data_IF_075434979403
#
_entry.id   IF_075434979403
#
_cell.length_a   1.000
_cell.length_b   1.000
_cell.length_c   1.000
_cell.angle_alpha   90.00
_cell.angle_beta   90.00
_cell.angle_gamma   90.00
#
_symmetry.space_group_name_H-M   'P 1'
#
loop_
_entity.id
_entity.type
_entity.pdbx_description
1 polymer ?
#
# COMPACT_ATOMS: atom_id res chain seq x y z
N UNK A 1 -3.48 -13.92 3.13
CA UNK A 1 -4.84 -12.92 3.51
C UNK A 1 -3.66 -11.63 3.44
N UNK A 2 -4.10 -11.51 1.97
CA UNK A 2 -2.73 -10.22 0.79
C UNK A 2 -4.52 -9.18 0.76
N UNK A 3 -4.06 -7.35 1.52
CA UNK A 3 -4.38 -6.52 0.75
C UNK A 3 -3.44 -6.28 0.36
N UNK A 4 -3.53 -6.26 -1.19
CA UNK A 4 -3.19 -5.49 -2.49
C UNK A 4 -3.12 -3.92 -2.39
N UNK A 5 -2.15 -3.38 -0.88
CA UNK A 5 -1.98 -2.02 -0.21
C UNK A 5 -0.84 -1.17 -1.41
N UNK A 6 -0.51 -1.24 -3.04
CA UNK A 6 -0.35 -0.45 -3.66
C UNK A 6 -0.69 -0.73 -4.87
N UNK A 7 -1.13 0.61 -4.83
CA UNK A 7 -1.67 0.74 -6.66
C UNK A 7 -3.20 1.14 -7.13
N UNK A 8 -3.92 1.95 -7.00
CA UNK A 8 -5.24 2.42 -7.27
C UNK A 8 -5.96 3.14 -6.01
N UNK A 9 -6.59 3.75 -6.53
CA UNK A 9 -8.14 4.38 -5.29
C UNK A 9 -9.10 2.93 -5.62
N UNK A 10 -8.93 2.07 -5.05
CA UNK A 10 -10.04 0.69 -4.94
C UNK A 10 -11.10 1.38 -4.63
N UNK A 11 -12.54 1.59 -5.42
CA UNK A 11 -13.47 2.24 -5.59
C UNK A 11 -14.44 0.66 -4.62
N UNK A 12 -14.32 -0.49 -4.51
CA UNK A 12 -14.57 -1.26 -3.63
C UNK A 12 -13.63 -2.06 -2.78
N UNK A 13 -14.48 -3.23 -1.75
CA UNK A 13 -13.66 -3.67 -0.84
C UNK A 13 -14.55 -5.31 -1.57
N UNK A 14 -13.46 -6.52 -1.38
CA UNK A 14 -14.00 -7.96 -2.32
C UNK A 14 -13.20 -8.91 -0.99
N UNK A 15 -14.44 -9.78 -0.88
CA UNK A 15 -13.63 -11.26 -0.62
C UNK A 15 -13.51 -12.39 -1.21
N UNK A 16 -12.41 -12.64 -1.09
CA UNK A 16 -11.64 -13.80 -2.39
C UNK A 16 -12.06 -15.19 -1.52
N UNK A 17 -13.05 -15.77 -1.55
CA UNK A 17 -13.15 -16.94 -1.16
C UNK A 17 -12.30 -18.05 -2.11
N UNK A 18 -12.65 -19.10 -1.53
CA UNK A 18 -11.87 -20.27 -2.08
C UNK A 18 -12.47 -21.15 -3.12
N UNK A 19 -11.68 -20.31 -4.71
CA UNK A 19 -12.43 -20.91 -5.41
C UNK A 19 -12.31 -22.92 -5.81
N UNK A 20 -10.82 -23.25 -5.67
CA UNK A 20 -10.47 -24.42 -5.52
C UNK A 20 -9.87 -24.81 -4.85
N UNK A 21 -9.65 -26.46 -4.87
CA UNK A 21 -8.91 -26.91 -3.58
C UNK A 21 -7.17 -26.28 -3.96
N UNK A 22 -6.57 -26.76 -3.19
CA UNK A 22 -4.89 -26.29 -3.35
C UNK A 22 -4.59 -27.87 -4.21
N UNK A 23 -3.12 -27.08 -4.99
CA UNK A 23 -2.90 -27.91 -6.31
C UNK A 23 -1.83 -28.87 -5.78
N UNK A 24 -2.29 -30.32 -5.78
CA UNK A 24 -1.04 -31.01 -5.33
C UNK A 24 -1.10 -31.19 -3.07
N UNK A 25 -0.02 -31.07 -3.23
CA UNK A 25 0.62 -30.49 -1.69
C UNK A 25 1.00 -28.95 -0.99
N UNK A 26 0.09 -28.18 -2.02
CA UNK A 26 0.57 -26.69 -2.17
C UNK A 26 0.07 -26.03 -0.68
N UNK A 27 0.36 -24.98 0.20
CA UNK A 27 -0.50 -24.73 1.37
C UNK A 27 -0.64 -23.17 1.10
N UNK A 28 -1.32 -22.17 1.36
CA UNK A 28 -1.41 -20.62 1.13
C UNK A 28 -0.06 -20.54 2.53
N UNK A 29 0.55 -19.16 2.48
CA UNK A 29 1.29 -18.54 3.32
C UNK A 29 1.20 -18.47 4.04
N UNK A 30 0.07 -18.55 4.70
CA UNK A 30 -0.28 -18.61 6.41
C UNK A 30 -0.25 -19.56 6.77
N UNK A 31 -0.89 -20.80 6.11
CA UNK A 31 -0.83 -22.48 6.54
C UNK A 31 1.06 -22.66 6.84
N UNK A 32 1.43 -22.24 5.51
CA UNK A 32 2.94 -22.61 5.87
C UNK A 32 3.29 -21.85 6.78
N UNK A 33 3.46 -20.85 7.39
CA UNK A 33 4.19 -20.10 8.45
C UNK A 33 3.41 -20.43 9.50
N UNK A 34 2.01 -20.93 9.65
CA UNK A 34 1.11 -21.52 10.79
C UNK A 34 1.85 -22.61 11.28
N UNK A 35 2.07 -24.14 9.98
CA UNK A 35 2.74 -24.92 10.71
C UNK A 35 3.62 -25.16 10.80
N UNK A 36 5.11 -24.09 10.75
CA UNK A 36 5.98 -23.95 10.79
C UNK A 36 5.93 -23.12 12.78
N UNK A 37 5.15 -22.22 12.68
CA UNK A 37 5.08 -22.01 14.34
C UNK A 37 4.66 -23.43 15.30
N UNK A 38 3.92 -23.96 14.82
CA UNK A 38 3.26 -25.07 15.60
C UNK A 38 4.49 -25.89 16.21
N UNK A 39 5.46 -26.28 15.43
CA UNK A 39 6.79 -26.66 15.43
C UNK A 39 7.74 -26.02 16.37
N UNK A 40 7.46 -24.72 16.28
CA UNK A 40 8.08 -24.13 17.18
C UNK A 40 7.63 -23.43 18.82
N UNK A 41 5.84 -24.05 18.65
CA UNK A 41 5.40 -23.82 19.92
C UNK A 41 4.99 -22.63 20.09
N UNK A 42 4.86 -21.81 18.68
CA UNK A 42 4.34 -20.41 18.76
C UNK A 42 2.64 -20.15 17.84
N UNK A 43 2.05 -20.83 17.97
CA UNK A 43 0.91 -21.12 16.93
C UNK A 43 -0.26 -20.35 17.73
N UNK A 44 -0.29 -20.09 18.69
CA UNK A 44 -1.18 -19.22 19.48
C UNK A 44 -0.88 -17.48 19.19
N UNK A 45 0.45 -17.59 19.06
CA UNK A 45 0.74 -16.19 18.74
C UNK A 45 0.82 -15.34 17.36
N UNK A 46 0.56 -16.32 16.25
CA UNK A 46 0.27 -16.31 15.02
C UNK A 46 -1.38 -16.56 14.85
N UNK A 47 -2.11 -17.48 15.05
CA UNK A 47 -3.18 -17.07 15.10
C UNK A 47 -3.94 -16.38 15.94
N UNK A 48 -3.69 -16.02 16.84
CA UNK A 48 -4.45 -15.68 18.01
C UNK A 48 -5.57 -16.54 18.25
N UNK A 49 -5.82 -17.99 17.92
CA UNK A 49 -6.23 -18.69 18.30
C UNK A 49 -8.09 -18.26 17.48
N UNK A 50 -7.47 -17.59 16.44
CA UNK A 50 -8.78 -17.32 15.48
C UNK A 50 -8.57 -18.16 14.04
N UNK A 51 -10.09 -18.34 13.78
CA UNK A 51 -10.20 -18.92 12.23
C UNK A 51 -9.33 -18.19 11.34
N UNK A 52 -9.20 -18.23 10.21
CA UNK A 52 -8.83 -17.77 8.79
C UNK A 52 -10.37 -16.29 8.47
N UNK A 53 -11.58 -17.21 8.85
CA UNK A 53 -12.40 -16.04 8.64
C UNK A 53 -13.12 -15.13 9.88
N UNK A 54 -12.28 -15.47 11.04
CA UNK A 54 -12.40 -14.35 12.08
C UNK A 54 -11.50 -13.50 11.78
N UNK A 55 -10.61 -13.79 11.34
CA UNK A 55 -9.26 -12.62 10.26
C UNK A 55 -9.40 -12.15 9.75
N UNK A 56 -10.29 -12.20 8.47
CA UNK A 56 -11.44 -11.63 8.10
C UNK A 56 -11.97 -10.53 8.36
N UNK A 57 -13.16 -11.40 8.88
CA UNK A 57 -13.67 -10.29 10.15
C UNK A 57 -13.28 -9.48 10.71
N UNK A 58 -12.26 -9.80 11.61
CA UNK A 58 -11.06 -8.56 12.51
C UNK A 58 -10.46 -7.64 11.31
N UNK A 59 -10.13 -8.38 9.89
CA UNK A 59 -9.69 -6.66 9.02
C UNK A 59 -10.65 -6.42 8.48
N UNK A 60 -12.10 -6.80 8.13
CA UNK A 60 -13.51 -5.85 8.07
C UNK A 60 -13.40 -4.76 9.27
N UNK A 61 -13.82 -5.10 10.45
CA UNK A 61 -13.51 -4.05 11.66
C UNK A 61 -12.31 -3.08 11.36
N UNK A 62 -11.39 -3.27 10.99
CA UNK A 62 -10.01 -2.10 11.32
C UNK A 62 -10.45 -1.91 10.02
N UNK A 63 -10.93 -2.12 9.00
CA UNK A 63 -11.21 -1.04 7.62
C UNK A 63 -12.51 -0.07 8.20
N UNK A 64 -13.05 0.21 8.96
CA UNK A 64 -14.37 0.65 9.14
C UNK A 64 -15.62 0.17 8.69
N UNK A 65 -15.42 -0.77 7.99
CA UNK A 65 -16.84 -1.18 6.99
C UNK A 65 -17.79 -1.44 7.72
N UNK A 66 -17.94 -1.54 8.76
CA UNK A 66 -18.91 -2.03 9.57
C UNK A 66 -19.96 -1.09 10.22
N UNK A 67 -19.00 0.48 9.45
CA UNK A 67 -20.44 1.76 9.42
C UNK A 67 -21.02 1.76 8.32
N UNK A 68 -20.83 0.85 7.11
CA UNK A 68 -21.31 1.21 5.60
C UNK A 68 -22.37 -0.26 5.31
N UNK A 69 -22.01 -1.44 6.12
CA UNK A 69 -22.61 -2.33 5.97
C UNK A 69 -22.20 -3.70 7.03
N UNK A 70 -22.94 -4.54 7.16
CA UNK A 70 -22.82 -5.46 8.21
C UNK A 70 -21.94 -6.64 7.71
N UNK A 71 -20.80 -7.24 8.94
CA UNK A 71 -20.33 -8.40 8.33
C UNK A 71 -21.31 -9.24 7.46
N UNK A 72 -22.90 -9.95 7.87
CA UNK A 72 -23.02 -11.01 7.38
C UNK A 72 -24.04 -10.27 5.79
N UNK A 73 -24.18 -9.19 5.62
CA UNK A 73 -24.34 -8.63 4.45
C UNK A 73 -23.62 -8.00 3.61
N UNK A 74 -22.39 -8.05 3.92
CA UNK A 74 -20.77 -8.15 3.16
C UNK A 74 -20.98 -9.54 2.84
N UNK A 75 -20.52 -10.57 3.65
CA UNK A 75 -20.13 -11.52 3.57
C UNK A 75 -20.97 -12.49 1.99
N UNK A 76 -22.37 -12.38 2.53
CA UNK A 76 -23.36 -12.82 1.47
C UNK A 76 -23.42 -11.98 0.04
N UNK A 77 -22.83 -10.95 0.43
CA UNK A 77 -22.63 -9.75 -1.33
C UNK A 77 -21.43 -10.77 -1.71
N UNK A 78 -20.39 -10.59 -1.24
CA UNK A 78 -19.08 -11.10 -1.71
C UNK A 78 -18.00 -9.53 -1.60
N UNK A 79 -18.96 -8.68 -1.97
CA UNK A 79 -18.02 -7.24 -2.31
C UNK A 79 -19.07 -5.87 -1.69
N UNK A 80 -18.03 -4.62 -1.25
CA UNK A 80 -18.36 -3.75 -0.94
C UNK A 80 -17.99 -2.92 -2.09
N UNK A 81 -19.40 -1.79 -2.68
CA UNK A 81 -18.73 -0.62 -3.42
C UNK A 81 -18.92 0.62 -2.74
N UNK A 82 -17.59 1.55 -2.74
CA UNK A 82 -17.94 2.87 -1.90
C UNK A 82 -18.51 3.93 -3.17
N UNK A 83 -19.59 4.31 -1.69
CA UNK A 83 -20.31 5.78 -3.32
C UNK A 83 -19.23 7.02 -3.17
N UNK A 84 -19.89 7.52 -3.87
CA UNK A 84 -19.25 8.82 -3.96
C UNK A 84 -19.57 9.85 -2.72
N UNK A 85 -19.11 10.28 -2.36
CA UNK A 85 -19.55 11.40 -1.56
C UNK A 85 -20.14 12.49 -1.77
N UNK A 86 -21.56 12.87 -1.03
CA UNK A 86 -22.43 13.86 -1.50
C UNK A 86 -21.76 15.59 -1.77
N UNK A 87 -20.47 15.65 -0.83
CA UNK A 87 -20.20 16.81 -1.03
C UNK A 87 -18.61 16.85 -1.34
N UNK A 88 -18.05 15.99 -2.09
CA UNK A 88 -17.21 15.68 -2.90
C UNK A 88 -16.20 17.18 -3.20
N UNK A 89 -17.04 17.79 -4.12
CA UNK A 89 -17.12 18.93 -4.65
C UNK A 89 -15.55 19.84 -3.61
N UNK A 90 -16.11 19.47 -2.27
CA UNK A 90 -16.10 20.79 -1.46
C UNK A 90 -14.26 20.38 -0.71
N UNK A 91 -14.32 19.11 -1.49
CA UNK A 91 -12.47 18.38 -1.02
C UNK A 91 -11.57 19.16 -1.81
N UNK A 92 -10.52 19.48 -1.23
CA UNK A 92 -9.25 20.25 -1.65
C UNK A 92 -8.62 19.39 -2.51
N UNK A 93 -8.38 19.84 -4.29
CA UNK A 93 -7.91 18.32 -5.04
C UNK A 93 -6.44 18.59 -4.69
N UNK A 94 -5.88 17.36 -4.57
CA UNK A 94 -4.11 17.44 -4.38
C UNK A 94 -3.42 18.74 -3.65
N UNK A 95 -2.70 18.85 -3.93
CA UNK A 95 -1.41 19.95 -3.51
C UNK A 95 -2.41 21.71 -3.73
N UNK A 96 -3.80 21.45 -3.95
CA UNK A 96 -3.99 23.25 -3.98
C UNK A 96 -3.95 24.37 -2.63
N UNK A 97 -3.97 23.36 -1.46
CA UNK A 97 -3.77 23.94 -0.38
C UNK A 97 -2.14 24.52 0.25
N UNK A 98 -1.34 23.42 -0.86
CA UNK A 98 -0.44 24.11 -0.52
C UNK A 98 0.11 25.09 -1.62
N UNK A 99 -0.23 25.29 -2.97
CA UNK A 99 -0.01 26.17 -4.02
C UNK A 99 -0.81 27.53 -2.91
N UNK A 100 -2.17 27.93 -2.81
CA UNK A 100 -2.20 28.62 -2.17
C UNK A 100 -1.64 29.40 -0.92
N UNK A 101 -1.04 28.34 0.10
CA UNK A 101 -0.77 29.10 0.78
C UNK A 101 0.64 28.20 2.20
N UNK A 102 1.39 27.83 1.41
CA UNK A 102 2.32 27.12 1.32
C UNK A 102 3.29 27.58 2.89
N UNK A 103 2.77 28.54 3.61
CA UNK A 103 3.54 28.49 4.86
C UNK A 103 2.24 27.84 6.11
N UNK A 104 1.13 28.49 5.56
CA UNK A 104 0.23 27.22 6.31
C UNK A 104 0.07 25.95 6.01
N UNK A 105 0.49 25.18 5.45
CA UNK A 105 0.21 24.29 4.14
C UNK A 105 1.66 23.79 4.22
N UNK A 106 2.79 23.39 4.79
CA UNK A 106 4.29 23.02 4.58
C UNK A 106 3.77 22.09 3.67
N UNK A 107 4.92 21.31 2.69
CA UNK A 107 5.24 20.14 2.67
C UNK A 107 6.03 19.26 3.63
N UNK A 108 5.79 17.98 3.89
CA UNK A 108 7.16 17.64 4.37
C UNK A 108 8.74 17.10 4.55
N UNK A 109 9.00 18.43 3.87
CA UNK A 109 10.41 18.37 3.02
C UNK A 109 11.40 19.31 4.57
N UNK A 110 12.43 19.19 4.58
CA UNK A 110 13.16 20.01 5.25
C UNK A 110 13.05 21.43 5.23
N UNK A 111 12.78 21.77 3.66
CA UNK A 111 12.67 23.39 3.43
C UNK A 111 11.11 23.55 3.95
N UNK A 112 10.30 22.61 4.05
CA UNK A 112 9.07 23.08 4.13
C UNK A 112 8.75 23.53 2.78
N UNK A 113 9.22 23.06 1.45
CA UNK A 113 8.66 23.61 0.25
C UNK A 113 9.66 22.76 -0.78
N UNK A 114 8.57 22.49 -2.55
CA UNK A 114 9.22 22.16 -3.01
C UNK A 114 10.57 21.91 -3.28
N UNK A 115 11.46 21.03 -3.26
CA UNK A 115 12.91 20.87 -3.25
C UNK A 115 13.43 20.98 -4.79
N UNK A 116 14.28 21.59 -5.86
CA UNK A 116 14.76 21.31 -7.10
C UNK A 116 15.70 20.56 -6.73
N UNK A 117 16.96 20.94 -5.37
CA UNK A 117 17.52 20.76 -5.46
C UNK A 117 17.75 20.04 -3.43
N UNK A 118 18.11 18.73 -3.81
CA UNK A 118 17.73 18.41 -2.14
C UNK A 118 19.02 18.37 -1.64
N UNK A 119 19.21 18.72 -0.24
CA UNK A 119 20.21 18.85 0.41
C UNK A 119 20.55 17.86 1.07
N UNK A 120 19.27 16.52 1.23
CA UNK A 120 19.38 15.70 1.66
C UNK A 120 20.68 14.68 1.44
N UNK A 121 19.94 14.48 -0.15
CA UNK A 121 21.19 13.44 -0.92
C UNK A 121 22.64 14.21 -1.17
N UNK A 122 22.83 15.89 -1.39
CA UNK A 122 23.93 16.19 -1.20
C UNK A 122 24.92 16.13 -0.25
N UNK A 123 24.14 15.90 1.53
CA UNK A 123 25.17 15.47 2.38
C UNK A 123 25.40 14.44 2.54
N UNK A 124 24.36 13.10 2.45
CA UNK A 124 24.45 11.64 2.63
C UNK A 124 25.12 11.20 1.45
N UNK A 125 24.47 11.35 -0.14
CA UNK A 125 25.16 10.81 -0.87
C UNK A 125 26.13 11.82 -2.02
N UNK A 126 27.31 11.95 -1.66
CA UNK A 126 27.71 13.14 -2.55
C UNK A 126 28.11 12.81 -3.88
N UNK A 127 28.43 11.23 -3.74
CA UNK A 127 29.27 10.75 -4.55
C UNK A 127 28.36 9.79 -5.40
N UNK A 128 26.81 10.03 -5.07
CA UNK A 128 26.04 9.01 -5.94
C UNK A 128 25.95 9.87 -7.62
N UNK A 129 25.82 9.30 -8.32
CA UNK A 129 26.23 10.01 -10.35
C UNK A 129 25.20 9.44 -10.58
N UNK A 130 24.51 8.73 -10.00
CA UNK A 130 22.72 8.14 -10.81
C UNK A 130 21.71 8.78 -10.18
N UNK A 131 21.70 8.88 -8.67
CA UNK A 131 20.47 9.93 -8.57
C UNK A 131 21.18 11.27 -7.69
N UNK A 132 21.74 12.21 -8.61
CA UNK A 132 22.40 13.66 -8.06
C UNK A 132 20.89 14.21 -7.40
N UNK A 133 21.70 15.70 -6.70
CA UNK A 133 20.70 15.72 -5.90
C UNK A 133 19.43 16.84 -6.56
N UNK A 134 20.07 17.11 -7.69
CA UNK A 134 19.03 17.70 -8.49
C UNK A 134 18.74 17.19 -9.76
N UNK A 135 17.79 17.28 -10.48
CA UNK A 135 17.21 16.10 -11.75
C UNK A 135 17.89 16.52 -12.94
N UNK A 136 18.78 15.81 -13.58
CA UNK A 136 19.69 15.42 -14.61
C UNK A 136 19.93 14.54 -15.45
N UNK A 137 20.23 14.57 -16.79
CA UNK A 137 20.15 13.69 -17.82
C UNK A 137 21.48 12.78 -17.27
N UNK A 138 21.52 11.41 -16.93
CA UNK A 138 22.06 10.37 -16.89
C UNK A 138 22.25 9.44 -17.94
N UNK A 139 22.89 9.65 -18.74
CA UNK A 139 23.23 8.85 -19.97
C UNK A 139 23.58 7.30 -19.48
N UNK A 140 24.08 6.91 -18.51
CA UNK A 140 23.76 5.40 -18.22
C UNK A 140 24.72 4.92 -16.27
N UNK A 141 24.55 4.14 -15.31
CA UNK A 141 25.22 4.06 -14.92
C UNK A 141 24.65 2.44 -14.74
N UNK A 142 25.13 1.88 -13.31
CA UNK A 142 25.09 0.49 -12.97
C UNK A 142 23.90 0.07 -13.13
N UNK A 143 22.76 0.51 -12.42
CA UNK A 143 21.00 0.21 -12.42
C UNK A 143 20.66 0.99 -13.88
N UNK A 144 21.45 1.77 -14.33
CA UNK A 144 19.96 2.92 -15.29
C UNK A 144 20.66 2.62 -16.58
N UNK A 145 19.40 3.05 -17.18
CA UNK A 145 20.04 3.37 -19.08
C UNK A 145 19.45 4.23 -19.57
N UNK A 146 19.24 5.32 -20.07
CA UNK A 146 18.18 6.45 -20.25
C UNK A 146 18.94 6.78 -22.24
N UNK A 147 19.71 5.77 -22.19
CA UNK A 147 19.92 5.70 -24.46
C UNK A 147 19.16 5.76 -24.56
N UNK A 148 18.47 5.87 -26.05
CA UNK A 148 17.08 5.54 -26.63
C UNK A 148 18.12 4.19 -27.24
N UNK A 149 19.50 4.06 -27.68
CA UNK A 149 19.89 2.95 -28.14
C UNK A 149 20.08 1.58 -26.64
N UNK A 150 19.45 1.76 -25.77
CA UNK A 150 19.96 0.70 -24.46
C UNK A 150 19.00 -0.09 -24.85
N UNK A 151 18.99 -1.78 -24.60
CA UNK A 151 18.55 -2.75 -24.94
C UNK A 151 17.10 -2.96 -24.03
N UNK A 152 15.91 -3.23 -24.68
CA UNK A 152 14.49 -3.18 -23.79
C UNK A 152 14.04 -4.16 -23.70
#
# INVERSE_FOLDING_TARGET
VTNVRQGGQFADVMLCDKAIEPIGESKSDYEIVYEIAKKLGYDKQVSEGLTTEDLQKKVFGYMGLERMISWEEFREKGYYLYQVAEDWEKDSPGWRKFAEDPEKHPLGTPSKKLEFYSERLAKHFPDDKERPPSPQWVEKSEMHDERLTSPR
#
